data_IF_959391761619
#
_entry.id   IF_959391761619
#
_cell.length_a   1.000
_cell.length_b   1.000
_cell.length_c   1.000
_cell.angle_alpha   90.00
_cell.angle_beta   90.00
_cell.angle_gamma   90.00
#
_symmetry.space_group_name_H-M   'P 1'
#
loop_
_entity.id
_entity.type
_entity.pdbx_description
1 polymer ?
#
# COMPACT_ATOMS: atom_id res chain seq x y z
N UNK A 1 15.47 2.92 -18.83
CA UNK A 1 15.55 2.32 -17.92
C UNK A 1 15.25 1.53 -16.63
N UNK A 2 16.17 -0.03 -16.87
CA UNK A 2 16.14 -0.61 -15.62
C UNK A 2 15.68 -0.19 -14.07
N UNK A 3 15.08 0.19 -13.55
CA UNK A 3 14.65 0.83 -12.31
C UNK A 3 14.57 -0.69 -11.46
N UNK A 4 15.71 -0.79 -10.57
CA UNK A 4 15.87 -2.00 -9.49
C UNK A 4 15.84 -1.17 -8.23
N UNK A 5 14.67 -0.93 -7.39
CA UNK A 5 14.46 -0.88 -6.23
C UNK A 5 15.48 -1.45 -4.97
N UNK A 6 15.94 -2.63 -4.84
CA UNK A 6 16.67 -2.81 -4.60
C UNK A 6 17.92 -2.43 -4.42
N UNK A 7 18.51 -1.15 -5.51
CA UNK A 7 19.58 -1.38 -5.69
C UNK A 7 19.73 0.67 -5.83
N UNK A 8 18.55 1.20 -5.70
CA UNK A 8 18.31 2.60 -5.83
C UNK A 8 17.70 3.18 -4.72
N UNK A 9 18.67 4.27 -4.14
CA UNK A 9 18.64 5.08 -2.69
C UNK A 9 17.35 5.80 -3.10
N UNK A 10 16.54 6.03 -1.97
CA UNK A 10 15.17 7.24 -2.35
C UNK A 10 16.30 8.54 -2.00
N UNK A 11 15.05 9.29 -2.70
CA UNK A 11 15.66 10.88 -2.75
C UNK A 11 15.04 11.39 -1.65
N UNK A 12 15.72 12.31 -1.10
CA UNK A 12 15.22 13.15 0.31
C UNK A 12 13.60 13.45 -0.48
N UNK A 13 12.52 14.14 0.53
CA UNK A 13 11.76 15.00 -0.14
C UNK A 13 11.76 16.25 -0.32
N UNK A 14 12.86 16.79 -0.09
CA UNK A 14 13.45 18.43 0.19
C UNK A 14 14.25 18.35 -1.13
N UNK A 15 14.80 16.96 -1.92
CA UNK A 15 15.37 16.77 -3.13
C UNK A 15 14.49 16.46 -4.61
N UNK A 16 13.69 16.32 -4.04
CA UNK A 16 12.59 15.49 -5.00
C UNK A 16 12.44 16.95 -6.28
N UNK A 17 12.57 16.55 -7.71
CA UNK A 17 12.07 17.72 -8.14
C UNK A 17 10.59 17.72 -8.50
N UNK A 18 9.65 17.34 -8.29
CA UNK A 18 8.40 16.90 -8.27
C UNK A 18 7.30 16.93 -7.15
N UNK A 19 6.95 17.91 -7.08
CA UNK A 19 5.79 17.87 -5.32
C UNK A 19 4.79 16.77 -5.64
N UNK A 20 4.05 16.70 -4.84
CA UNK A 20 2.86 16.11 -4.93
C UNK A 20 1.86 17.07 -5.54
N UNK A 21 1.60 18.44 -5.37
CA UNK A 21 0.95 19.31 -6.15
C UNK A 21 1.26 19.07 -7.74
N UNK A 22 2.61 18.71 -7.71
CA UNK A 22 2.79 18.52 -9.38
C UNK A 22 2.25 17.61 -10.13
N UNK A 23 1.76 16.51 -9.37
CA UNK A 23 1.49 15.52 -9.98
C UNK A 23 0.16 14.82 -9.75
N UNK A 24 -0.47 15.56 -8.79
CA UNK A 24 -1.80 16.20 -8.66
C UNK A 24 -2.63 17.07 -9.95
N UNK A 25 -1.52 17.51 -10.91
CA UNK A 25 -2.17 18.51 -11.66
C UNK A 25 -1.53 17.37 -13.13
N UNK A 26 -1.53 16.00 -13.55
CA UNK A 26 -1.32 15.36 -14.20
C UNK A 26 -3.12 15.23 -14.37
N UNK A 27 -3.79 15.12 -15.90
CA UNK A 27 -4.67 14.94 -15.88
C UNK A 27 -5.36 13.40 -15.73
N UNK A 28 -6.14 12.77 -15.01
CA UNK A 28 -5.89 11.30 -14.85
C UNK A 28 -7.66 11.44 -15.41
N UNK A 29 -8.38 10.27 -15.83
CA UNK A 29 -9.81 9.72 -16.51
C UNK A 29 -9.96 8.91 -15.17
N UNK A 30 -10.72 9.61 -14.18
CA UNK A 30 -11.28 8.39 -13.18
C UNK A 30 -12.48 7.82 -13.85
N UNK A 31 -13.15 7.39 -14.87
CA UNK A 31 -14.10 6.74 -15.32
C UNK A 31 -13.57 6.09 -16.38
N UNK A 32 -12.47 6.26 -16.98
CA UNK A 32 -11.95 4.80 -17.83
C UNK A 32 -10.72 4.22 -16.89
N UNK A 33 -11.09 3.44 -15.78
CA UNK A 33 -9.92 2.59 -15.40
C UNK A 33 -10.21 1.40 -15.51
N UNK A 34 -8.97 0.41 -16.09
CA UNK A 34 -9.68 -1.10 -16.36
C UNK A 34 -9.16 -1.58 -14.84
N UNK A 35 -9.35 -3.20 -14.71
CA UNK A 35 -10.01 -3.56 -13.65
C UNK A 35 -8.27 -4.06 -12.62
N UNK A 36 -7.07 -4.26 -13.39
CA UNK A 36 -6.52 -3.89 -13.19
C UNK A 36 -5.61 -2.86 -12.27
N UNK A 37 -5.73 -1.86 -12.97
CA UNK A 37 -5.72 -0.46 -12.46
C UNK A 37 -6.57 -0.52 -10.97
N UNK A 38 -7.32 -0.60 -11.01
CA UNK A 38 -8.46 -0.41 -9.89
C UNK A 38 -7.65 -1.47 -8.95
N UNK A 39 -7.79 -2.60 -9.13
CA UNK A 39 -7.26 -3.35 -7.81
C UNK A 39 -5.50 -2.75 -7.29
N UNK A 40 -4.98 -2.36 -8.27
CA UNK A 40 -3.72 -1.50 -7.81
C UNK A 40 -3.60 0.00 -7.26
N UNK A 41 -4.45 0.24 -7.33
CA UNK A 41 -4.83 1.79 -6.29
C UNK A 41 -5.74 1.06 -5.28
N UNK A 42 -6.28 0.27 -5.09
CA UNK A 42 -7.00 -0.83 -4.09
C UNK A 42 -6.01 -0.68 -2.84
N UNK A 43 -5.04 -1.37 -3.33
CA UNK A 43 -3.62 -2.30 -2.49
C UNK A 43 -2.87 -1.09 -1.93
N UNK A 44 -2.75 -0.06 -3.15
CA UNK A 44 -1.82 0.94 -2.62
C UNK A 44 -2.29 2.01 -1.51
N UNK A 45 -3.62 2.33 -1.54
CA UNK A 45 -4.46 3.02 -1.00
C UNK A 45 -4.49 2.07 0.55
N UNK A 46 -4.33 1.28 0.61
CA UNK A 46 -4.29 -0.10 1.96
C UNK A 46 -3.44 0.30 2.59
N UNK A 47 -1.91 0.18 1.56
CA UNK A 47 -0.66 0.40 2.30
C UNK A 47 -0.65 1.42 2.85
N UNK A 48 -0.93 2.92 2.15
CA UNK A 48 -0.48 3.94 2.60
C UNK A 48 -1.28 3.96 4.32
N UNK A 49 -2.38 3.50 3.61
CA UNK A 49 -3.48 3.60 5.28
C UNK A 49 -2.62 2.95 6.22
N UNK A 50 -2.17 1.70 6.25
CA UNK A 50 -0.99 0.68 6.95
C UNK A 50 -0.13 1.71 7.54
N UNK A 51 0.58 2.57 6.52
CA UNK A 51 2.17 2.90 6.56
C UNK A 51 1.73 4.13 7.74
N UNK A 52 0.78 5.01 7.53
CA UNK A 52 0.18 5.92 8.33
C UNK A 52 -0.43 5.44 9.53
N UNK A 53 -0.96 4.13 10.24
CA UNK A 53 -1.04 3.82 10.97
C UNK A 53 -0.48 3.05 12.01
N UNK A 54 1.01 2.62 11.42
CA UNK A 54 2.03 1.91 11.85
C UNK A 54 2.76 3.19 12.62
N UNK A 55 2.88 4.55 11.84
CA UNK A 55 4.47 5.42 11.91
C UNK A 55 3.00 5.88 13.35
N UNK A 56 2.35 6.63 13.04
CA UNK A 56 1.40 7.06 14.14
C UNK A 56 1.35 6.37 15.67
N UNK A 57 1.35 4.87 15.58
CA UNK A 57 1.75 3.95 17.06
C UNK A 57 2.65 4.00 17.58
N UNK A 58 3.94 3.89 16.57
CA UNK A 58 4.90 3.58 16.86
C UNK A 58 5.74 5.54 17.37
N UNK A 59 5.35 6.26 16.71
CA UNK A 59 5.52 7.57 17.42
C UNK A 59 5.15 7.58 18.94
N UNK A 60 3.83 7.72 18.99
CA UNK A 60 3.39 7.94 20.67
C UNK A 60 3.86 6.70 21.67
N UNK A 61 5.07 5.85 20.83
CA UNK A 61 5.34 4.67 22.14
C UNK A 61 6.90 4.89 22.20
N UNK A 62 7.35 5.36 20.85
CA UNK A 62 9.05 6.03 21.20
C UNK A 62 9.39 6.87 22.31
N UNK A 63 10.06 6.03 22.57
CA UNK A 63 10.87 6.97 23.89
C UNK A 63 12.40 8.21 23.34
N UNK A 64 13.01 7.29 22.22
CA UNK A 64 14.27 8.08 21.31
C UNK A 64 13.37 9.54 20.76
N UNK A 65 13.66 10.91 21.37
CA UNK A 65 12.95 12.19 20.64
C UNK A 65 13.54 12.28 18.76
N UNK A 66 14.57 11.73 18.30
CA UNK A 66 14.93 11.81 17.09
C UNK A 66 14.37 10.77 16.49
N UNK A 67 14.48 9.86 16.68
CA UNK A 67 13.33 8.71 16.10
C UNK A 67 11.84 9.15 15.93
N UNK A 68 11.30 9.36 17.11
CA UNK A 68 9.65 10.04 17.69
C UNK A 68 9.84 10.83 16.43
N UNK A 69 10.60 12.20 16.13
CA UNK A 69 10.34 13.15 15.06
C UNK A 69 10.47 12.80 13.67
N UNK A 70 11.29 11.96 13.55
CA UNK A 70 11.30 11.42 12.09
C UNK A 70 10.54 10.32 11.80
N UNK A 71 9.75 9.62 12.89
CA UNK A 71 8.33 9.33 12.43
C UNK A 71 7.21 9.50 12.49
N UNK A 72 7.11 11.06 13.26
CA UNK A 72 6.06 12.36 12.87
C UNK A 72 6.44 12.42 11.56
N UNK A 73 7.25 13.04 10.70
CA UNK A 73 7.60 13.51 10.18
C UNK A 73 7.12 12.75 8.55
N UNK A 74 7.66 11.24 8.85
CA UNK A 74 7.21 10.77 7.45
C UNK A 74 5.79 10.36 7.88
N UNK A 75 5.14 10.41 8.86
CA UNK A 75 3.76 10.06 8.56
C UNK A 75 2.79 11.13 7.64
N UNK A 76 3.55 12.38 7.90
CA UNK A 76 2.41 13.93 7.23
C UNK A 76 3.09 13.38 5.51
N UNK A 77 4.08 13.10 5.41
CA UNK A 77 4.28 12.40 3.87
C UNK A 77 3.15 11.37 3.58
N UNK A 78 3.31 10.16 4.81
CA UNK A 78 2.15 8.91 3.96
C UNK A 78 0.80 9.44 3.69
N UNK A 79 0.28 10.41 4.91
CA UNK A 79 -0.88 11.24 5.14
C UNK A 79 -1.23 12.11 3.32
N UNK A 80 -0.20 12.34 3.08
CA UNK A 80 -0.24 13.19 1.90
C UNK A 80 -0.46 12.29 0.63
N UNK A 81 0.24 11.39 0.70
CA UNK A 81 0.92 9.99 -0.46
C UNK A 81 -1.20 9.34 -0.46
N UNK A 82 -1.14 8.70 0.69
CA UNK A 82 -2.97 8.13 0.87
C UNK A 82 -3.67 9.22 0.52
N UNK A 83 -3.82 10.56 0.62
CA UNK A 83 -4.83 11.33 0.65
C UNK A 83 -4.55 11.65 -1.14
N UNK A 84 -3.80 11.34 -1.72
CA UNK A 84 -2.98 11.04 -3.21
C UNK A 84 -3.38 10.00 -4.09
N UNK A 85 -3.15 9.05 -3.62
CA UNK A 85 -4.07 7.45 -3.94
C UNK A 85 -5.64 7.47 -3.91
N UNK A 86 -5.97 8.17 -2.69
CA UNK A 86 -7.52 8.01 -2.72
C UNK A 86 -8.39 8.60 -3.64
N UNK A 87 -7.63 9.68 -3.75
CA UNK A 87 -8.22 10.63 -5.10
C UNK A 87 -8.26 10.07 -6.63
N UNK A 88 -7.65 8.92 -6.77
CA UNK A 88 -7.72 8.27 -7.86
C UNK A 88 -8.69 7.48 -8.08
N UNK A 89 -8.92 7.24 -7.06
CA UNK A 89 -9.96 5.99 -6.94
C UNK A 89 -11.04 6.09 -7.88
N UNK A 90 -11.44 5.67 -8.24
CA UNK A 90 -12.94 5.43 -9.92
C UNK A 90 -14.20 6.11 -8.94
N UNK A 91 -14.79 7.03 -9.60
CA UNK A 91 -16.03 7.48 -8.63
C UNK A 91 -17.29 6.31 -8.30
N UNK A 92 -17.37 5.56 -9.65
CA UNK A 92 -18.41 4.36 -9.50
C UNK A 92 -17.79 2.69 -8.69
N UNK A 93 -16.69 3.29 -8.25
CA UNK A 93 -15.99 2.08 -7.25
C UNK A 93 -16.99 1.94 -6.04
N UNK A 94 -17.58 0.76 -5.89
CA UNK A 94 -18.61 0.28 -4.93
C UNK A 94 -18.15 -0.07 -3.86
N UNK A 95 -17.70 -0.34 -2.45
CA UNK A 95 -17.49 -0.77 -1.53
C UNK A 95 -17.36 -2.51 -1.55
N UNK A 96 -18.33 -3.41 -2.11
CA UNK A 96 -17.86 -4.52 -2.61
C UNK A 96 -16.49 -5.11 -3.63
N UNK A 97 -16.53 -4.13 -4.42
CA UNK A 97 -15.88 -3.98 -5.34
C UNK A 97 -13.81 -3.80 -4.78
N UNK A 98 -14.05 -2.80 -4.02
CA UNK A 98 -13.10 -2.32 -2.95
C UNK A 98 -12.35 -3.44 -2.29
N UNK A 99 -13.62 -4.32 -1.91
CA UNK A 99 -13.18 -5.39 -0.33
C UNK A 99 -12.93 -6.69 -1.45
N UNK A 100 -13.73 -6.84 -3.11
CA UNK A 100 -13.13 -8.04 -3.93
C UNK A 100 -11.43 -7.75 -4.08
N UNK A 101 -11.24 -6.47 -4.17
CA UNK A 101 -9.97 -5.78 -4.79
C UNK A 101 -8.98 -6.34 -3.77
N UNK A 102 -9.21 -6.26 -2.12
CA UNK A 102 -7.92 -6.08 -1.51
C UNK A 102 -7.97 -7.69 -1.25
N UNK A 103 -8.83 -8.42 -0.97
CA UNK A 103 -9.02 -10.02 -0.94
C UNK A 103 -8.33 -10.75 -2.20
N UNK A 104 -8.60 -10.08 -3.70
CA UNK A 104 -7.33 -10.75 -4.14
C UNK A 104 -6.07 -10.02 -4.39
N UNK A 105 -5.64 -9.38 -3.88
CA UNK A 105 -4.36 -8.86 -3.44
C UNK A 105 -3.74 -9.38 -1.86
N UNK A 106 -4.57 -9.92 -1.78
CA UNK A 106 -4.10 -10.43 -0.02
C UNK A 106 -3.41 -11.87 -0.36
N UNK A 107 -4.59 -12.68 -1.40
CA UNK A 107 -4.30 -14.16 -1.84
C UNK A 107 -3.18 -13.98 -2.87
N UNK A 108 -3.08 -12.91 -3.70
CA UNK A 108 -1.94 -13.03 -4.51
C UNK A 108 -0.62 -12.83 -3.89
N UNK A 109 -0.36 -11.88 -2.71
CA UNK A 109 0.43 -11.71 -2.01
C UNK A 109 1.14 -12.59 -1.29
N UNK A 110 0.18 -13.42 -0.57
CA UNK A 110 0.83 -13.99 0.49
C UNK A 110 0.66 -15.41 0.04
N UNK A 111 0.00 -15.99 -1.51
CA UNK A 111 0.73 -17.23 -2.26
C UNK A 111 2.18 -16.76 -2.73
N UNK A 112 2.12 -15.66 -2.76
CA UNK A 112 3.90 -15.50 -3.28
C UNK A 112 4.60 -15.26 -2.32
N UNK A 113 4.07 -15.07 -1.61
CA UNK A 113 5.23 -15.29 0.11
C UNK A 113 5.17 -16.27 0.50
N UNK A 114 4.36 -17.32 0.50
CA UNK A 114 4.54 -18.84 0.60
C UNK A 114 5.00 -19.23 -0.29
N UNK A 115 5.27 -19.10 -1.66
CA UNK A 115 6.34 -20.01 -2.20
C UNK A 115 7.37 -19.55 -2.36
N UNK A 116 8.00 -18.37 -1.76
CA UNK A 116 9.15 -18.02 -1.75
C UNK A 116 9.92 -17.92 -0.55
N UNK A 117 9.01 -18.53 0.61
CA UNK A 117 9.56 -18.35 1.86
C UNK A 117 10.44 -20.26 2.47
N UNK A 118 11.52 -19.53 2.92
CA UNK A 118 12.81 -20.64 3.07
C UNK A 118 12.17 -21.70 4.72
N UNK A 119 11.71 -20.34 5.47
CA UNK A 119 11.33 -21.17 6.62
C UNK A 119 10.25 -21.77 6.34
N UNK A 120 10.05 -23.02 7.24
CA UNK A 120 9.09 -24.57 7.19
C UNK A 120 7.91 -23.87 7.63
N UNK A 121 8.04 -23.42 9.04
CA UNK A 121 7.09 -22.94 10.29
C UNK A 121 6.25 -21.84 9.28
N UNK A 122 6.99 -20.50 8.86
CA UNK A 122 6.86 -19.20 8.18
C UNK A 122 5.51 -20.03 7.25
N UNK A 123 6.07 -20.48 5.90
CA UNK A 123 5.63 -20.93 4.93
C UNK A 123 4.06 -21.83 5.24
N UNK A 124 4.50 -22.09 6.68
CA UNK A 124 2.90 -23.16 6.98
C UNK A 124 1.80 -22.53 7.34
N UNK A 125 2.22 -21.00 8.10
CA UNK A 125 1.75 -19.81 8.37
C UNK A 125 0.89 -19.39 7.33
N UNK A 126 1.72 -18.62 6.06
CA UNK A 126 1.54 -18.19 5.22
C UNK A 126 0.08 -19.58 4.14
N UNK A 127 0.41 -20.59 3.65
CA UNK A 127 -0.10 -21.22 3.54
C UNK A 127 -1.57 -21.37 4.21
N UNK A 128 -1.34 -21.41 5.32
CA UNK A 128 -2.62 -21.77 6.00
C UNK A 128 -3.96 -20.21 5.70
N UNK A 129 -3.01 -19.35 6.45
CA UNK A 129 -3.73 -17.75 6.30
C UNK A 129 -3.88 -17.29 4.39
N UNK A 130 -3.50 -18.15 3.40
CA UNK A 130 -3.64 -18.34 2.14
C UNK A 130 -5.27 -18.78 1.95
N UNK A 131 -5.67 -20.04 2.82
CA UNK A 131 -6.93 -20.56 2.21
C UNK A 131 -7.85 -19.76 3.45
N UNK A 132 -7.28 -19.08 4.25
CA UNK A 132 -8.37 -18.05 4.71
C UNK A 132 -9.00 -16.69 3.65
N UNK A 133 -8.01 -16.38 3.19
CA UNK A 133 -8.20 -15.59 1.92
C UNK A 133 -9.13 -15.73 1.15
N UNK A 134 -8.81 -16.89 1.04
CA UNK A 134 -9.57 -18.07 -0.53
C UNK A 134 -11.11 -18.12 0.35
N UNK A 135 -10.99 -18.75 1.45
CA UNK A 135 -12.53 -18.60 1.73
C UNK A 135 -13.56 -16.90 1.93
N UNK A 136 -12.61 -15.75 1.88
CA UNK A 136 -13.15 -14.69 1.93
C UNK A 136 -13.84 -14.20 0.58
N UNK A 137 -12.63 -14.34 -0.47
CA UNK A 137 -12.68 -14.26 -2.10
C UNK A 137 -14.06 -14.52 -2.16
N UNK A 138 -14.68 -16.03 -1.47
CA UNK A 138 -15.65 -16.97 -2.03
C UNK A 138 -16.78 -16.82 -1.36
N UNK A 139 -16.44 -15.92 -0.13
CA UNK A 139 -17.98 -15.19 0.23
C UNK A 139 -18.86 -14.06 -0.10
N UNK A 140 -17.90 -13.25 -0.76
CA UNK A 140 -18.20 -11.70 -1.88
C UNK A 140 -18.76 -12.43 -3.05
#
# INVERSE_FOLDING_TARGET
MNFNPLQEKGTPIDKQLRSWHDITLIPFNKTDVDCYTRTRQILMNGIEIEAWNFKHNFSRNCSDEETNKFLADSKRIEDMQQTTVNWLTPADQSVLETTLGYEQVAVDLTAWMAQNEPDKYVKETFDFGLLEDFDHLYRY
#
